data_IF_371630563265
#
_entry.id   IF_371630563265
#
_cell.length_a   1.000
_cell.length_b   1.000
_cell.length_c   1.000
_cell.angle_alpha   90.00
_cell.angle_beta   90.00
_cell.angle_gamma   90.00
#
_symmetry.space_group_name_H-M   'P 1'
#
loop_
_entity.id
_entity.type
_entity.pdbx_description
1 polymer ?
#
# COMPACT_ATOMS: atom_id res chain seq x y z
N UNK A 1 -13.93 0.79 4.57
CA UNK A 1 -12.16 1.43 3.91
C UNK A 1 -12.21 -0.06 3.14
N UNK A 2 -11.74 -0.48 2.10
CA UNK A 2 -11.00 -1.70 1.60
C UNK A 2 -9.63 -1.05 1.38
N UNK A 3 -8.90 -0.47 1.42
CA UNK A 3 -7.33 0.26 1.46
C UNK A 3 -6.42 -0.65 1.92
N UNK A 4 -7.05 -1.83 2.88
CA UNK A 4 -6.02 -2.43 3.59
C UNK A 4 -6.83 -3.70 3.82
N UNK A 5 -5.51 -4.60 3.73
CA UNK A 5 -5.68 -6.20 4.01
C UNK A 5 -6.92 -6.69 4.73
N UNK A 6 -7.61 -7.46 4.32
CA UNK A 6 -8.75 -8.10 5.02
C UNK A 6 -8.46 -8.35 6.25
N UNK A 7 -8.70 -8.13 7.77
CA UNK A 7 -8.72 -8.50 8.95
C UNK A 7 -8.95 -9.80 8.87
N UNK A 8 -9.82 -10.33 8.76
CA UNK A 8 -11.28 -11.59 9.03
C UNK A 8 -9.78 -12.48 7.99
N UNK A 9 -9.00 -12.35 7.12
CA UNK A 9 -8.14 -13.20 6.08
C UNK A 9 -6.83 -12.83 7.11
N UNK A 10 -6.11 -11.70 7.70
CA UNK A 10 -5.46 -11.64 8.65
C UNK A 10 -5.38 -12.61 9.71
N UNK A 11 -6.57 -12.75 10.41
CA UNK A 11 -6.65 -13.82 11.31
C UNK A 11 -6.48 -15.20 11.03
N UNK A 12 -7.33 -15.20 9.84
CA UNK A 12 -7.07 -16.76 9.06
C UNK A 12 -5.68 -17.27 9.33
N UNK A 13 -4.75 -16.57 8.60
CA UNK A 13 -3.33 -16.94 8.13
C UNK A 13 -2.47 -16.66 9.54
N UNK A 14 -2.92 -16.07 10.53
CA UNK A 14 -2.67 -16.40 12.21
C UNK A 14 -2.84 -17.34 12.53
N UNK A 15 -4.16 -17.59 12.56
CA UNK A 15 -4.45 -19.10 13.22
C UNK A 15 -3.08 -20.36 12.56
N UNK A 16 -3.09 -20.32 11.10
CA UNK A 16 -2.43 -21.19 10.46
C UNK A 16 -1.15 -21.17 11.21
N UNK A 17 -0.32 -19.73 11.42
CA UNK A 17 0.40 -19.91 12.15
C UNK A 17 1.00 -20.28 13.54
N UNK A 18 -0.20 -20.66 13.92
CA UNK A 18 0.01 -20.79 15.72
C UNK A 18 -0.10 -22.30 15.72
N UNK A 19 -1.08 -22.96 14.10
CA UNK A 19 -1.80 -24.39 14.38
C UNK A 19 0.19 -24.87 13.42
N UNK A 20 0.68 -24.10 13.16
CA UNK A 20 2.05 -24.59 12.76
C UNK A 20 3.15 -24.52 13.89
N UNK A 21 2.93 -23.97 15.02
CA UNK A 21 3.62 -23.68 15.83
C UNK A 21 4.60 -22.27 16.26
N UNK A 22 3.82 -21.15 15.37
CA UNK A 22 5.08 -20.09 15.74
C UNK A 22 3.94 -19.95 16.98
N UNK A 23 4.75 -19.14 18.03
CA UNK A 23 4.36 -19.01 19.38
C UNK A 23 4.15 -17.47 19.66
N UNK A 24 4.79 -16.54 18.77
CA UNK A 24 5.22 -15.53 18.71
C UNK A 24 4.95 -14.48 17.41
N UNK A 25 3.87 -14.42 17.05
CA UNK A 25 3.11 -13.61 16.25
C UNK A 25 3.05 -12.34 16.88
N UNK A 26 3.39 -11.41 15.49
CA UNK A 26 3.05 -9.96 15.51
C UNK A 26 2.49 -9.26 14.49
N UNK A 27 1.48 -8.34 14.18
CA UNK A 27 1.23 -7.83 13.51
C UNK A 27 1.88 -6.40 13.75
N UNK A 28 2.53 -5.85 12.66
CA UNK A 28 3.38 -4.34 12.64
C UNK A 28 3.45 -3.01 11.42
N UNK A 29 3.25 -2.30 11.69
CA UNK A 29 2.95 -1.16 10.94
C UNK A 29 3.92 0.27 11.91
N UNK A 30 4.45 1.38 10.89
CA UNK A 30 4.83 2.23 11.38
C UNK A 30 3.46 3.33 11.28
N UNK A 31 3.44 4.11 11.97
CA UNK A 31 3.09 5.53 11.78
C UNK A 31 3.36 6.50 10.54
N UNK A 32 2.05 7.08 10.11
CA UNK A 32 2.53 7.51 8.38
C UNK A 32 2.07 8.89 8.77
N UNK A 33 2.04 9.79 7.63
CA UNK A 33 1.48 11.20 7.44
C UNK A 33 0.74 11.83 7.64
N UNK A 34 -0.53 10.69 7.77
CA UNK A 34 -1.98 10.75 8.62
C UNK A 34 -2.10 11.07 10.25
N UNK A 35 -1.08 10.58 10.60
CA UNK A 35 -0.44 10.45 12.22
C UNK A 35 -0.19 12.53 12.57
N UNK A 36 -0.23 13.39 11.28
CA UNK A 36 0.53 14.22 11.58
C UNK A 36 -0.82 15.47 11.39
N UNK A 37 -1.54 14.52 10.92
CA UNK A 37 -3.37 15.82 10.36
C UNK A 37 -4.54 15.44 11.18
N UNK A 38 -4.39 13.83 11.56
CA UNK A 38 -5.58 13.23 12.44
C UNK A 38 -5.03 12.81 13.89
N UNK A 39 -6.14 12.99 14.46
CA UNK A 39 -6.02 12.43 16.07
C UNK A 39 -6.10 11.03 15.40
N UNK A 40 -5.87 10.01 16.47
CA UNK A 40 -6.56 8.53 16.77
C UNK A 40 -5.69 7.66 15.62
N UNK A 41 -4.77 8.39 14.73
CA UNK A 41 -3.69 7.12 14.04
C UNK A 41 -2.61 7.22 14.72
N UNK A 42 -2.89 6.40 15.78
CA UNK A 42 -1.64 5.45 16.20
C UNK A 42 -1.70 4.09 15.72
N UNK A 43 -1.17 3.05 15.45
CA UNK A 43 -1.10 1.81 14.87
C UNK A 43 -1.70 0.79 15.82
N UNK A 44 -1.91 0.85 16.86
CA UNK A 44 -2.77 0.23 17.72
C UNK A 44 -4.28 1.01 17.76
N UNK A 45 -5.07 2.06 17.87
CA UNK A 45 -5.68 2.62 17.40
C UNK A 45 -6.66 2.15 16.09
N UNK A 46 -5.86 2.32 14.67
CA UNK A 46 -6.43 1.48 13.97
C UNK A 46 -6.30 0.04 13.49
N UNK A 47 -5.18 -0.78 14.04
CA UNK A 47 -5.75 -1.54 14.35
C UNK A 47 -6.97 -1.80 14.66
N UNK A 48 -7.52 -1.94 16.07
CA UNK A 48 -8.62 -1.78 16.29
C UNK A 48 -9.87 -1.66 15.77
N UNK A 49 -9.69 -0.51 15.19
CA UNK A 49 -10.94 -0.04 14.07
C UNK A 49 -11.29 -0.86 12.84
N UNK A 50 -9.96 -1.16 12.13
CA UNK A 50 -10.28 -2.28 11.64
C UNK A 50 -10.71 -3.87 11.66
N UNK A 51 -10.65 -3.97 13.20
CA UNK A 51 -11.00 -5.39 13.66
C UNK A 51 -9.89 -5.90 14.00
N UNK A 52 -8.59 -5.61 13.74
CA UNK A 52 -7.70 -6.37 14.52
C UNK A 52 -7.20 -5.84 16.21
N UNK A 53 -7.71 -6.74 16.59
CA UNK A 53 -8.06 -6.76 18.17
C UNK A 53 -6.51 -7.23 19.03
N UNK A 54 -6.13 -8.24 18.28
CA UNK A 54 -4.69 -8.87 18.83
C UNK A 54 -4.86 -10.67 19.33
N UNK A 55 -5.67 -10.85 19.36
CA UNK A 55 -6.72 -12.25 20.13
C UNK A 55 -5.62 -13.27 19.42
N UNK A 56 -4.57 -13.87 20.09
CA UNK A 56 -3.16 -14.96 19.93
C UNK A 56 -2.49 -14.40 18.83
N UNK A 57 -2.13 -12.60 18.94
CA UNK A 57 -0.94 -12.32 18.52
C UNK A 57 -1.02 -10.21 19.21
N UNK A 58 0.06 -10.27 18.82
CA UNK A 58 0.49 -8.92 19.47
C UNK A 58 0.58 -8.27 18.40
N UNK A 59 -0.26 -6.92 18.81
CA UNK A 59 0.39 -5.40 17.28
C UNK A 59 0.86 -4.87 17.79
N UNK A 60 1.79 -3.92 17.01
CA UNK A 60 3.37 -3.24 16.89
C UNK A 60 3.90 -2.36 16.48
N UNK A 61 3.84 -1.20 16.97
CA UNK A 61 4.18 0.06 16.35
C UNK A 61 5.43 0.48 16.30
N UNK A 62 6.05 0.23 15.10
CA UNK A 62 7.27 0.27 14.71
C UNK A 62 7.87 1.51 15.11
N UNK A 63 7.28 2.68 15.02
CA UNK A 63 7.30 4.20 14.87
C UNK A 63 7.87 4.39 16.53
N UNK A 64 7.57 3.10 17.52
CA UNK A 64 7.69 3.12 18.79
C UNK A 64 8.55 2.27 19.37
N UNK A 65 9.63 1.50 18.20
CA UNK A 65 10.49 0.49 19.01
C UNK A 65 11.79 1.16 17.95
N UNK A 66 11.88 2.53 18.07
CA UNK A 66 13.45 2.48 16.53
C UNK A 66 14.32 2.26 17.45
N UNK A 67 15.51 1.39 16.76
CA UNK A 67 16.64 1.24 17.04
C UNK A 67 17.69 1.94 15.92
N UNK A 68 18.74 2.56 16.47
CA UNK A 68 20.51 3.14 15.12
C UNK A 68 19.96 1.41 14.20
N UNK A 69 20.02 1.94 12.65
CA UNK A 69 21.01 0.83 12.17
C UNK A 69 21.22 1.30 11.03
N UNK A 70 22.60 1.09 10.41
CA UNK A 70 22.83 1.44 9.21
C UNK A 70 22.39 0.80 8.18
N UNK A 71 22.25 1.27 7.37
CA UNK A 71 21.18 0.06 5.86
C UNK A 71 22.26 0.52 4.62
N UNK A 72 23.16 1.55 4.98
CA UNK A 72 24.00 2.05 3.99
C UNK A 72 22.77 2.42 2.80
N UNK A 73 23.77 2.22 1.52
CA UNK A 73 22.72 2.80 0.73
C UNK A 73 22.36 4.45 0.28
N UNK A 74 21.22 4.23 -0.29
CA UNK A 74 20.82 6.01 -0.12
C UNK A 74 19.57 6.30 1.10
N UNK A 75 19.42 4.99 2.08
CA UNK A 75 18.87 4.90 3.46
C UNK A 75 19.80 5.39 4.35
N UNK A 76 20.91 4.91 3.98
CA UNK A 76 21.96 5.66 5.35
C UNK A 76 22.01 5.54 6.57
N UNK A 77 22.68 5.71 7.27
CA UNK A 77 21.95 5.92 8.89
C UNK A 77 20.93 5.97 9.25
N UNK A 78 20.09 5.06 9.68
CA UNK A 78 18.51 5.25 10.09
C UNK A 78 18.03 4.39 11.15
N UNK A 79 16.91 4.25 11.80
CA UNK A 79 16.01 3.53 12.43
C UNK A 79 15.31 2.36 12.12
N UNK A 80 15.53 1.31 12.74
CA UNK A 80 14.54 0.07 12.21
C UNK A 80 13.55 -0.49 13.65
N UNK A 81 12.39 -0.74 13.88
CA UNK A 81 11.29 -1.03 14.52
C UNK A 81 12.02 -2.71 15.03
N UNK A 82 12.28 -2.68 16.47
CA UNK A 82 12.58 -4.00 16.67
C UNK A 82 12.48 -5.24 16.53
N UNK A 83 10.36 -5.41 16.58
CA UNK A 83 9.76 -6.26 16.40
C UNK A 83 9.96 -6.46 14.69
N UNK A 84 10.48 -5.76 13.90
CA UNK A 84 10.76 -6.02 12.35
C UNK A 84 11.95 -6.35 11.95
N UNK A 85 13.03 -5.84 13.12
CA UNK A 85 14.64 -6.72 13.29
C UNK A 85 14.77 -7.59 13.32
N UNK A 86 13.52 -8.23 14.73
CA UNK A 86 14.19 -9.75 15.22
C UNK A 86 13.55 -10.63 15.12
N UNK A 87 12.74 -10.56 14.08
CA UNK A 87 11.81 -11.34 13.71
C UNK A 87 12.30 -12.63 13.23
N UNK A 88 12.18 -13.71 13.08
CA UNK A 88 12.89 -15.05 12.44
C UNK A 88 12.09 -15.45 11.01
N UNK A 89 10.99 -14.86 11.05
CA UNK A 89 9.92 -14.54 9.76
C UNK A 89 9.36 -13.57 9.41
N UNK A 90 9.04 -13.20 8.04
CA UNK A 90 8.84 -12.02 8.17
C UNK A 90 7.30 -12.22 6.54
N UNK A 91 6.38 -11.71 6.87
CA UNK A 91 5.34 -11.93 6.02
C UNK A 91 4.84 -10.41 5.52
N UNK A 92 4.87 -10.01 4.28
CA UNK A 92 4.64 -8.99 3.61
C UNK A 92 3.16 -9.70 2.99
N UNK A 93 2.24 -8.96 3.93
CA UNK A 93 0.21 -9.57 3.44
C UNK A 93 0.15 -8.09 2.80
N UNK A 94 0.26 -7.59 1.24
CA UNK A 94 -0.40 -6.53 0.70
C UNK A 94 -1.53 -6.50 0.60
N UNK A 95 -2.27 -5.51 -0.01
CA UNK A 95 -3.86 -5.32 -0.33
C UNK A 95 -3.75 -4.82 -2.10
N UNK A 96 -4.70 -5.30 -3.04
CA UNK A 96 -4.58 -5.51 -4.07
C UNK A 96 -4.80 -3.94 -4.64
N UNK A 97 -4.02 -3.37 -5.06
CA UNK A 97 -4.50 -2.00 -5.29
C UNK A 97 -3.50 -0.63 -6.25
N UNK A 98 -3.77 0.06 -7.15
CA UNK A 98 -3.37 1.49 -8.08
C UNK A 98 -2.80 1.98 -7.09
N UNK A 99 -1.50 3.04 -7.51
CA UNK A 99 -0.62 3.87 -7.16
C UNK A 99 -0.48 5.03 -7.66
N UNK A 100 -0.33 6.27 -7.63
CA UNK A 100 -0.42 7.14 -8.13
C UNK A 100 0.89 7.34 -8.62
N UNK A 101 1.87 6.87 -7.90
CA UNK A 101 3.02 7.64 -8.19
C UNK A 101 3.64 6.38 -8.59
N UNK A 102 3.54 4.80 -8.35
CA UNK A 102 4.26 3.78 -8.48
C UNK A 102 3.26 2.43 -9.31
N UNK A 103 1.96 3.02 -10.11
CA UNK A 103 1.13 2.10 -11.17
C UNK A 103 0.52 1.45 -9.99
N UNK A 104 1.20 0.66 -9.17
CA UNK A 104 0.52 -0.06 -7.79
C UNK A 104 1.39 -0.13 -6.65
N UNK A 105 0.73 -0.68 -5.41
CA UNK A 105 1.19 -0.41 -4.45
C UNK A 105 0.51 -2.34 -3.41
N UNK A 106 1.90 -2.91 -4.02
CA UNK A 106 1.66 -4.63 -3.68
C UNK A 106 2.97 -4.88 -2.35
N UNK A 107 3.46 -6.32 -2.93
CA UNK A 107 4.22 -6.90 -1.60
C UNK A 107 5.51 -6.10 -1.64
N UNK A 108 6.13 -5.78 -2.74
CA UNK A 108 7.51 -4.63 -2.32
C UNK A 108 7.22 -3.55 -1.52
N UNK A 109 6.72 -2.69 -2.02
CA UNK A 109 5.93 -1.42 -1.54
C UNK A 109 5.11 -1.56 -0.16
N UNK A 110 4.69 -2.68 0.19
CA UNK A 110 4.02 -2.82 1.39
C UNK A 110 4.88 -2.72 2.43
N UNK A 111 6.28 -2.95 2.35
CA UNK A 111 7.58 -2.95 3.37
C UNK A 111 7.97 -1.74 3.96
N UNK A 112 7.77 -1.01 2.80
CA UNK A 112 7.74 0.49 3.39
C UNK A 112 6.86 0.78 4.25
N UNK A 113 6.34 0.46 4.67
CA UNK A 113 5.47 0.32 5.72
C UNK A 113 6.39 0.17 7.37
N UNK A 114 6.93 -1.02 7.55
CA UNK A 114 7.82 -0.96 8.12
C UNK A 114 9.43 0.05 8.70
N UNK A 115 9.22 0.91 7.78
CA UNK A 115 10.17 1.58 7.81
C UNK A 115 9.43 2.91 9.25
N UNK A 116 10.37 3.43 9.96
CA UNK A 116 10.01 3.93 11.52
C UNK A 116 9.42 5.38 11.26
N UNK A 117 9.49 6.13 10.55
CA UNK A 117 9.81 7.47 10.80
C UNK A 117 8.47 8.06 9.97
N UNK A 118 7.70 8.67 11.22
CA UNK A 118 6.32 8.98 10.63
C UNK A 118 5.69 10.23 10.18
N UNK A 119 7.17 11.29 9.70
CA UNK A 119 6.91 11.97 8.78
C UNK A 119 7.78 11.20 6.82
N UNK A 120 6.55 9.93 6.44
CA UNK A 120 6.90 9.88 5.55
C UNK A 120 7.15 10.34 4.46
N UNK A 121 6.59 11.50 3.98
CA UNK A 121 6.77 12.31 3.07
C UNK A 121 8.58 13.54 3.08
N UNK A 122 8.53 13.94 3.97
CA UNK A 122 9.75 14.62 4.09
C UNK A 122 10.94 13.31 4.19
N UNK A 123 10.84 11.97 4.99
CA UNK A 123 11.97 11.29 5.24
C UNK A 123 11.94 10.40 4.08
N UNK A 124 11.24 10.06 3.53
CA UNK A 124 11.43 9.25 2.19
C UNK A 124 10.85 9.47 0.56
N UNK A 125 10.35 10.53 1.17
CA UNK A 125 9.86 10.98 -0.64
C UNK A 125 11.08 12.12 -0.67
N UNK A 126 11.45 12.99 -0.11
CA UNK A 126 12.23 14.07 -0.32
C UNK A 126 13.89 13.99 -0.20
N UNK A 127 14.06 12.76 1.01
CA UNK A 127 15.14 13.14 1.15
C UNK A 127 16.40 11.33 0.66
N UNK A 128 15.40 10.20 0.06
CA UNK A 128 15.74 9.25 0.46
C UNK A 128 15.70 8.11 -0.74
N UNK A 129 14.30 9.12 -1.46
CA UNK A 129 13.70 8.23 -2.70
C UNK A 129 12.93 6.80 -2.21
N UNK A 130 11.72 7.02 -1.78
CA UNK A 130 11.08 5.60 -1.17
C UNK A 130 11.32 3.96 -1.76
N UNK A 131 11.38 3.91 -3.06
CA UNK A 131 11.73 3.02 -3.35
C UNK A 131 12.94 2.45 -2.88
N UNK A 132 14.40 3.30 -3.67
CA UNK A 132 15.64 2.73 -2.69
C UNK A 132 15.39 2.67 -1.51
N UNK A 133 14.93 3.69 -0.73
CA UNK A 133 14.72 3.03 0.70
C UNK A 133 14.39 1.75 1.26
N UNK A 134 13.31 1.95 0.64
CA UNK A 134 12.48 0.21 0.57
C UNK A 134 13.42 -0.74 0.02
N UNK A 135 13.86 -0.76 -1.46
CA UNK A 135 15.39 -1.74 -0.95
C UNK A 135 16.25 -2.20 -0.60
N UNK A 136 16.90 -0.90 -0.30
CA UNK A 136 17.61 -1.07 0.95
C UNK A 136 17.33 -1.63 2.21
N UNK A 137 16.29 -1.69 3.01
CA UNK A 137 15.79 -1.99 4.10
C UNK A 137 15.54 -3.72 3.69
N UNK A 138 15.06 -3.83 2.35
CA UNK A 138 15.09 -5.68 2.13
C UNK A 138 16.23 -6.06 2.15
N UNK A 139 16.84 -5.49 1.76
CA UNK A 139 18.79 -6.01 1.43
C UNK A 139 19.18 -6.35 3.01
N UNK A 140 18.53 -5.85 4.28
CA UNK A 140 19.34 -6.12 5.55
C UNK A 140 18.12 -6.88 6.56
N UNK A 141 16.50 -7.07 5.78
CA UNK A 141 15.19 -7.72 6.75
C UNK A 141 14.44 -7.95 5.95
N UNK A 142 14.67 -9.44 4.91
CA UNK A 142 14.19 -10.09 4.10
C UNK A 142 13.09 -10.65 4.65
N UNK A 143 11.61 -10.31 3.81
CA UNK A 143 10.65 -10.96 3.46
C UNK A 143 10.51 -12.48 2.99
N UNK A 144 9.91 -13.38 3.96
CA UNK A 144 10.34 -15.02 3.90
C UNK A 144 8.76 -15.52 3.46
N UNK A 145 7.91 -14.66 3.00
CA UNK A 145 6.74 -14.89 2.22
C UNK A 145 5.95 -13.40 1.78
N UNK A 146 5.27 -13.77 0.85
CA UNK A 146 4.39 -12.92 0.42
C UNK A 146 2.90 -13.23 0.36
N UNK A 147 2.22 -12.28 0.22
CA UNK A 147 0.90 -12.69 0.12
C UNK A 147 0.06 -11.11 -0.16
N UNK A 148 -0.79 -11.47 -1.39
CA UNK A 148 -1.68 -10.18 -1.87
C UNK A 148 -2.94 -10.47 -1.61
N UNK A 149 -3.72 -9.81 -0.98
CA UNK A 149 -5.39 -9.50 -0.80
C UNK A 149 -6.17 -9.13 -1.99
N UNK A 150 -6.62 -10.31 -3.06
CA UNK A 150 -7.39 -9.34 -4.20
C UNK A 150 -8.50 -9.67 -4.39
N UNK A 151 -8.65 -10.08 -2.77
CA UNK A 151 -10.66 -10.65 -2.58
C UNK A 151 -11.51 -9.54 -3.37
N UNK A 152 -11.29 -8.20 -2.73
CA UNK A 152 -11.68 -6.93 -2.85
C UNK A 152 -9.71 -6.42 -3.91
N UNK A 153 -10.15 -5.67 -4.71
CA UNK A 153 -9.15 -4.90 -5.36
C UNK A 153 -9.71 -3.49 -5.40
N UNK A 154 -8.66 -2.73 -5.58
CA UNK A 154 -8.69 -0.99 -5.78
C UNK A 154 -7.94 -0.23 -7.28
N UNK A 155 -8.58 0.22 -8.27
CA UNK A 155 -8.28 0.38 -9.30
C UNK A 155 -7.72 2.09 -9.69
N UNK A 156 -7.66 2.52 -10.70
CA UNK A 156 -7.65 3.76 -11.26
C UNK A 156 -6.80 5.02 -10.45
N UNK A 157 -6.81 5.62 -10.42
CA UNK A 157 -5.71 7.14 -10.13
C UNK A 157 -6.05 7.73 -8.83
N UNK A 158 -6.60 7.27 -7.70
CA UNK A 158 -6.58 7.09 -6.34
C UNK A 158 -7.10 5.83 -5.58
N UNK A 159 -6.63 4.49 -6.55
CA UNK A 159 -7.34 3.32 -6.05
C UNK A 159 -6.84 3.15 -4.23
N UNK A 160 -5.61 3.69 -3.96
CA UNK A 160 -5.02 3.34 -2.93
C UNK A 160 -5.62 4.52 -1.42
N UNK A 161 -6.31 5.10 -1.88
CA UNK A 161 -6.81 6.45 -0.85
C UNK A 161 -8.73 6.32 -1.57
N UNK A 162 -9.19 6.27 -1.72
CA UNK A 162 -10.56 5.96 -2.68
C UNK A 162 -11.56 4.54 -2.03
N UNK A 163 -10.94 3.57 -1.70
CA UNK A 163 -11.16 2.42 -1.01
C UNK A 163 -12.78 2.38 -0.52
N UNK A 164 -13.75 2.76 -0.77
CA UNK A 164 -15.15 2.84 -0.59
C UNK A 164 -16.04 2.78 -1.61
N UNK A 165 -17.29 1.55 -2.10
CA UNK A 165 -17.68 1.47 -2.63
C UNK A 165 -18.47 2.78 -3.33
N UNK A 166 -19.10 3.49 -2.23
CA UNK A 166 -19.72 4.30 -2.43
C UNK A 166 -19.21 5.47 -1.28
N UNK A 167 -18.99 6.82 -1.32
CA UNK A 167 -18.43 7.91 -0.61
C UNK A 167 -20.34 8.79 -0.59
N UNK A 168 -20.30 9.31 0.58
CA UNK A 168 -21.44 9.93 0.72
C UNK A 168 -21.45 11.31 1.63
N UNK A 169 -22.48 12.37 1.25
CA UNK A 169 -22.22 13.73 2.17
C UNK A 169 -23.19 13.39 4.16
N UNK A 170 -23.30 14.42 4.92
CA UNK A 170 -23.55 14.19 5.83
C UNK A 170 -25.16 14.25 5.81
N UNK A 171 -25.47 14.27 4.61
CA UNK A 171 -27.34 14.18 4.42
C UNK A 171 -27.31 12.62 3.61
N UNK A 172 -27.00 11.85 3.41
CA UNK A 172 -26.53 10.71 3.05
C UNK A 172 -26.51 10.28 1.28
N UNK A 173 -26.50 11.55 0.74
CA UNK A 173 -26.82 11.57 -1.00
C UNK A 173 -25.29 10.79 -1.36
N UNK A 174 -25.15 9.99 -2.56
CA UNK A 174 -23.91 9.82 -3.12
C UNK A 174 -22.94 10.64 -3.36
N UNK A 175 -22.12 11.03 -3.30
CA UNK A 175 -21.07 11.69 -3.40
C UNK A 175 -20.00 11.37 -4.26
N UNK A 176 -19.41 9.88 -4.57
CA UNK A 176 -19.13 8.85 -5.40
C UNK A 176 -18.95 7.60 -5.16
N UNK A 177 -18.42 6.75 -5.99
CA UNK A 177 -18.35 5.74 -6.27
C UNK A 177 -16.98 5.26 -6.13
N UNK A 178 -16.58 4.16 -5.65
CA UNK A 178 -14.69 3.99 -5.72
C UNK A 178 -14.44 2.74 -6.91
N UNK A 179 -13.72 2.84 -7.68
CA UNK A 179 -13.69 1.85 -8.58
C UNK A 179 -13.24 0.10 -7.60
N UNK A 180 -13.66 -0.05 -7.29
CA UNK A 180 -13.77 -1.56 -6.66
C UNK A 180 -14.11 -2.44 -7.38
N UNK A 181 -13.34 -4.07 -6.99
CA UNK A 181 -13.87 -5.41 -8.31
C UNK A 181 -13.46 -6.20 -7.07
N UNK A 182 -14.38 -7.25 -6.78
CA UNK A 182 -14.67 -8.06 -6.17
C UNK A 182 -13.89 -9.30 -7.08
N UNK A 183 -12.68 -9.75 -6.79
CA UNK A 183 -11.91 -10.18 -7.66
C UNK A 183 -11.95 -11.89 -7.47
N UNK A 184 -12.17 -12.36 -5.85
CA UNK A 184 -11.80 -13.09 -5.16
C UNK A 184 -10.76 -14.06 -5.26
N UNK A 185 -9.67 -13.83 -5.40
CA UNK A 185 -8.78 -13.60 -5.26
C UNK A 185 -7.73 -13.45 -4.22
N UNK A 186 -6.74 -14.69 -3.81
CA UNK A 186 -5.60 -14.62 -3.40
C UNK A 186 -4.40 -14.81 -3.95
N UNK A 187 -3.10 -13.60 -3.64
CA UNK A 187 -1.96 -14.56 -4.57
C UNK A 187 -1.12 -14.40 -3.35
N UNK A 188 -0.40 -15.73 -2.89
CA UNK A 188 0.95 -15.82 -2.08
C UNK A 188 1.73 -16.29 -2.39
N UNK A 189 3.27 -16.57 -2.03
CA UNK A 189 4.37 -17.43 -2.45
C UNK A 189 5.55 -17.19 -1.54
N UNK A 190 6.58 -17.97 -1.39
CA UNK A 190 7.90 -17.59 -0.51
C UNK A 190 8.81 -16.86 -1.02
N UNK A 191 8.71 -16.44 -2.84
CA UNK A 191 9.39 -15.38 -3.67
C UNK A 191 8.72 -13.91 -3.63
N UNK A 192 9.29 -12.75 -3.23
CA UNK A 192 8.83 -11.61 -3.01
C UNK A 192 8.48 -10.97 -4.19
N UNK A 193 9.55 -11.18 -5.30
CA UNK A 193 9.48 -11.29 -6.58
C UNK A 193 8.48 -11.77 -7.27
N UNK A 194 8.55 -13.07 -7.23
CA UNK A 194 7.44 -13.69 -8.08
C UNK A 194 6.11 -13.07 -7.73
N UNK A 195 5.30 -13.10 -6.38
CA UNK A 195 4.18 -12.54 -5.53
C UNK A 195 4.16 -11.18 -6.02
N UNK A 196 5.25 -9.94 -6.18
CA UNK A 196 5.27 -8.90 -7.27
C UNK A 196 4.64 -8.84 -8.15
N UNK A 197 5.11 -9.53 -9.04
CA UNK A 197 5.47 -9.92 -10.70
C UNK A 197 3.74 -10.27 -11.15
N UNK A 198 3.12 -11.29 -10.16
CA UNK A 198 2.25 -12.25 -10.78
C UNK A 198 0.81 -11.21 -10.08
N UNK A 199 0.84 -10.19 -9.35
CA UNK A 199 0.08 -9.42 -8.87
C UNK A 199 0.15 -8.02 -9.93
N UNK A 200 1.62 -7.74 -10.72
CA UNK A 200 1.29 -6.99 -11.59
C UNK A 200 0.49 -7.39 -12.38
N UNK A 201 1.04 -8.47 -13.30
CA UNK A 201 0.46 -8.91 -14.25
C UNK A 201 -1.38 -9.49 -13.96
N UNK A 202 -1.81 -9.75 -13.01
CA UNK A 202 -3.19 -9.55 -13.00
C UNK A 202 -3.47 -8.23 -12.90
N UNK A 203 -2.45 -7.07 -12.87
CA UNK A 203 -3.46 -5.68 -12.96
C UNK A 203 -2.99 -5.54 -14.67
N UNK A 204 -2.65 -5.99 -15.51
CA UNK A 204 -2.22 -6.00 -16.53
C UNK A 204 -1.09 -5.02 -17.14
N UNK A 205 -0.81 -5.06 -16.16
CA UNK A 205 1.22 -4.14 -16.08
C UNK A 205 1.62 -5.11 -16.35
N UNK A 206 3.24 -4.61 -17.52
CA UNK A 206 4.19 -4.85 -17.52
C UNK A 206 5.35 -4.63 -16.50
N UNK A 207 5.86 -5.87 -16.05
CA UNK A 207 6.71 -5.86 -14.65
C UNK A 207 8.49 -5.05 -15.23
N UNK A 208 8.44 -5.64 -16.49
CA UNK A 208 9.51 -4.76 -17.47
C UNK A 208 9.21 -3.83 -17.99
N UNK A 209 8.31 -2.80 -17.65
CA UNK A 209 8.20 -1.84 -17.67
C UNK A 209 8.21 -0.57 -16.15
N UNK A 210 8.45 -1.49 -15.27
CA UNK A 210 7.90 -1.08 -13.99
C UNK A 210 9.92 -0.22 -13.55
N UNK A 211 10.38 1.14 -13.22
CA UNK A 211 10.96 1.48 -13.25
C UNK A 211 11.62 2.09 -11.19
N UNK A 212 10.33 1.31 -10.94
CA UNK A 212 10.78 1.74 -9.26
C UNK A 212 11.02 0.66 -8.64
N UNK A 213 9.97 0.12 -8.34
CA UNK A 213 10.23 -0.45 -6.70
C UNK A 213 10.36 -2.18 -7.55
N UNK A 214 9.69 -2.67 -8.55
CA UNK A 214 10.28 -4.09 -9.04
C UNK A 214 11.33 -4.25 -9.55
N UNK A 215 11.68 -3.06 -10.43
CA UNK A 215 13.12 -2.80 -11.45
C UNK A 215 14.03 -2.95 -10.18
N UNK A 216 14.13 -1.97 -9.28
CA UNK A 216 15.33 -1.91 -8.09
C UNK A 216 15.32 -3.40 -7.37
N UNK A 217 14.27 -4.02 -7.19
CA UNK A 217 14.32 -5.23 -6.25
C UNK A 217 14.94 -6.13 -7.06
N UNK A 218 14.66 -6.65 -8.63
CA UNK A 218 15.00 -7.54 -9.57
C UNK A 218 16.69 -7.40 -9.37
N UNK A 219 17.37 -5.96 -9.81
CA UNK A 219 18.57 -5.45 -9.85
C UNK A 219 19.25 -5.94 -8.36
N UNK A 220 18.58 -5.98 -7.30
CA UNK A 220 19.18 -6.07 -5.43
C UNK A 220 19.09 -7.25 -5.27
N UNK A 221 18.51 -8.25 -5.96
CA UNK A 221 18.50 -9.86 -5.44
C UNK A 221 18.36 -10.92 -6.57
N UNK A 222 17.95 -10.67 -8.07
CA UNK A 222 17.95 -11.10 -9.02
C UNK A 222 16.79 -11.57 -8.97
N UNK A 223 16.05 -11.62 -10.49
CA UNK A 223 14.51 -12.38 -10.35
C UNK A 223 15.11 -14.10 -10.43
N UNK A 224 13.80 -14.75 -10.26
CA UNK A 224 14.07 -16.36 -10.24
C UNK A 224 12.97 -16.76 -10.67
N UNK A 225 13.30 -17.91 -11.79
CA UNK A 225 12.00 -18.85 -11.90
C UNK A 225 11.15 -19.20 -10.92
N UNK A 226 9.71 -19.31 -11.37
CA UNK A 226 8.53 -19.81 -10.60
C UNK A 226 7.30 -20.54 -11.53
N UNK A 227 6.99 -21.14 -10.95
CA UNK A 227 5.68 -21.41 -11.31
C UNK A 227 4.50 -21.03 -11.21
N UNK A 228 3.45 -20.42 -11.77
CA UNK A 228 2.22 -19.90 -11.57
C UNK A 228 0.89 -20.86 -11.39
N UNK A 229 0.93 -21.32 -10.24
CA UNK A 229 -0.35 -21.94 -10.30
C UNK A 229 -1.22 -21.17 -9.93
N UNK A 230 -2.45 -22.23 -10.63
CA UNK A 230 -4.31 -20.83 -11.08
C UNK A 230 -4.53 -20.21 -12.14
N UNK A 231 -5.54 -19.30 -11.68
CA UNK A 231 -5.93 -18.19 -12.45
C UNK A 231 -4.48 -17.53 -13.21
N UNK A 232 -4.47 -17.54 -14.60
CA UNK A 232 -3.32 -16.95 -14.93
C UNK A 232 -3.81 -15.73 -15.97
N UNK A 233 -4.97 -15.54 -15.83
CA UNK A 233 -6.08 -14.02 -16.33
C UNK A 233 -5.80 -12.93 -15.40
N UNK A 234 -5.72 -11.74 -16.81
CA UNK A 234 -5.89 -10.16 -15.59
C UNK A 234 -7.42 -10.13 -15.41
N UNK A 235 -7.45 -9.05 -14.31
CA UNK A 235 -8.81 -9.08 -13.45
C UNK A 235 -9.48 -8.26 -15.01
N UNK A 236 -10.70 -8.03 -14.99
CA UNK A 236 -11.99 -7.91 -15.98
C UNK A 236 -11.91 -6.53 -15.59
N UNK A 237 -12.09 -5.79 -16.57
CA UNK A 237 -12.39 -4.10 -16.76
C UNK A 237 -11.38 -3.35 -15.59
N UNK A 238 -10.36 -3.85 -15.29
CA UNK A 238 -9.34 -3.01 -14.42
C UNK A 238 -8.54 -1.42 -15.11
N UNK A 239 -8.62 -0.76 -14.45
CA UNK A 239 -7.85 0.82 -14.85
C UNK A 239 -6.72 0.89 -14.41
N UNK A 240 -5.72 1.06 -14.93
CA UNK A 240 -4.37 1.55 -14.40
C UNK A 240 -4.21 2.65 -14.32
N UNK A 241 -3.18 3.27 -14.20
CA UNK A 241 -3.00 4.44 -13.70
C UNK A 241 -1.93 5.06 -15.04
N UNK A 242 -2.00 5.98 -15.91
CA UNK A 242 -0.84 6.41 -16.98
C UNK A 242 0.65 6.88 -16.43
N UNK A 243 1.46 6.54 -16.96
CA UNK A 243 2.66 6.66 -16.56
C UNK A 243 3.45 8.19 -16.36
N UNK A 244 2.70 9.46 -17.54
CA UNK A 244 2.70 10.71 -17.24
C UNK A 244 1.75 11.03 -16.30
N UNK A 245 1.14 10.43 -15.14
CA UNK A 245 -0.05 10.74 -14.34
C UNK A 245 1.31 10.53 -13.12
N UNK A 246 2.04 9.55 -12.98
CA UNK A 246 3.34 8.82 -11.88
C UNK A 246 4.03 9.83 -11.96
N UNK A 247 4.57 10.52 -13.22
CA UNK A 247 5.87 11.35 -12.82
C UNK A 247 5.07 13.01 -12.54
N UNK A 248 4.32 13.19 -12.95
CA UNK A 248 3.48 14.34 -12.41
C UNK A 248 3.41 14.28 -10.91
N UNK A 249 3.09 13.34 -10.43
CA UNK A 249 2.50 13.52 -8.94
C UNK A 249 3.67 13.16 -8.02
N UNK A 250 4.84 12.41 -8.91
CA UNK A 250 6.20 11.79 -8.12
C UNK A 250 6.88 13.27 -7.81
N UNK A 251 7.17 14.49 -9.00
CA UNK A 251 7.56 15.76 -9.12
C UNK A 251 7.04 16.81 -7.92
N UNK A 252 5.61 16.08 -7.69
CA UNK A 252 4.54 17.07 -6.20
C UNK A 252 4.93 16.40 -4.98
N UNK A 253 5.24 15.52 -4.69
CA UNK A 253 5.75 14.43 -3.83
C UNK A 253 6.87 15.15 -3.13
N UNK A 254 7.54 15.55 -4.09
CA UNK A 254 9.24 15.85 -3.64
C UNK A 254 9.09 17.35 -3.27
N UNK A 255 8.13 18.12 -3.70
CA UNK A 255 7.99 19.92 -3.69
C UNK A 255 7.31 19.80 -1.97
N UNK A 256 7.32 18.71 -1.11
CA UNK A 256 7.50 19.10 0.56
C UNK A 256 6.22 19.79 1.19
N UNK A 257 6.31 20.72 1.42
CA UNK A 257 5.18 21.80 1.83
C UNK A 257 3.92 21.64 0.97
N UNK A 258 4.14 21.53 -0.60
CA UNK A 258 3.08 21.32 -1.25
C UNK A 258 3.08 19.73 -1.24
N UNK A 259 3.78 18.50 -0.83
CA UNK A 259 3.23 17.19 -0.87
C UNK A 259 2.35 17.21 0.25
N UNK A 260 2.27 17.74 1.59
CA UNK A 260 1.48 17.95 2.66
C UNK A 260 0.41 18.33 2.44
N UNK A 261 0.43 19.42 1.84
CA UNK A 261 -1.11 20.14 1.73
C UNK A 261 -1.68 19.05 0.27
N UNK A 262 -1.40 18.65 -0.65
CA UNK A 262 -2.11 17.79 -1.64
C UNK A 262 -2.49 16.33 -0.84
N UNK A 263 -1.49 16.04 -0.02
CA UNK A 263 -1.56 14.96 0.25
C UNK A 263 -3.39 14.82 1.51
N UNK A 264 -3.09 15.87 2.40
CA UNK A 264 -4.05 16.48 3.47
C UNK A 264 -5.32 16.25 2.45
N UNK A 265 -4.77 16.85 1.43
CA UNK A 265 -6.47 17.87 0.29
C UNK A 265 -6.90 16.36 -0.19
N UNK A 266 -6.57 15.27 -0.23
CA UNK A 266 -6.99 14.35 -0.76
C UNK A 266 -7.02 13.04 0.01
N UNK A 267 -6.59 13.38 1.45
CA UNK A 267 -6.80 12.29 2.44
C UNK A 267 -8.66 12.43 2.75
N UNK A 268 -9.00 10.76 2.37
CA UNK A 268 -10.56 10.39 2.68
C UNK A 268 -10.04 9.78 4.01
N UNK A 269 -10.98 10.48 5.23
CA UNK A 269 -10.65 9.64 6.73
C UNK A 269 -11.98 9.92 6.84
N UNK A 270 -12.59 9.03 7.83
CA UNK A 270 -13.69 9.27 8.93
C UNK A 270 -13.59 10.27 10.03
N UNK A 271 -13.99 11.21 10.16
CA UNK A 271 -13.63 12.07 10.85
C UNK A 271 -13.99 12.46 12.18
N UNK A 272 -15.09 10.96 12.71
CA UNK A 272 -15.74 10.95 14.09
C UNK A 272 -14.63 9.63 14.88
N UNK A 273 -14.24 9.07 13.75
CA UNK A 273 -13.00 7.78 14.10
C UNK A 273 -11.87 8.57 14.07
N UNK A 274 -11.23 9.32 13.53
CA UNK A 274 -9.90 10.15 13.14
C UNK A 274 -11.04 11.56 13.34
N UNK A 275 -10.69 12.19 14.38
CA UNK A 275 -11.15 14.37 14.35
C UNK A 275 -9.55 14.61 13.49
N UNK A 276 -9.74 15.61 12.98
CA UNK A 276 -8.99 16.30 12.60
C UNK A 276 -8.30 16.85 13.44
N UNK A 277 -6.76 17.08 13.12
CA UNK A 277 -5.90 18.15 14.37
C UNK A 277 -6.56 19.62 13.90
N UNK A 278 -6.09 20.47 15.12
CA UNK A 278 -6.78 21.75 14.72
C UNK A 278 -5.55 22.61 14.16
N UNK A 279 -6.59 23.70 12.93
CA UNK A 279 -6.02 24.04 11.79
C UNK A 279 -6.56 25.46 11.88
N UNK A 280 -6.12 26.50 11.43
CA UNK A 280 -5.79 27.47 11.20
C UNK A 280 -7.22 28.06 10.34
N UNK A 281 -8.06 28.29 9.82
CA UNK A 281 -9.75 28.90 8.80
C UNK A 281 -8.77 29.05 7.70
N UNK A 282 -7.58 29.73 7.74
CA UNK A 282 -7.16 29.85 5.93
C UNK A 282 -6.40 28.30 5.58
N UNK A 283 -5.98 27.53 6.50
CA UNK A 283 -5.43 26.11 6.22
C UNK A 283 -7.09 25.20 5.84
N UNK A 284 -8.15 25.49 6.10
CA UNK A 284 -9.28 24.99 6.68
C UNK A 284 -10.14 25.19 4.72
N UNK A 285 -9.85 26.61 4.42
CA UNK A 285 -10.41 27.46 3.17
C UNK A 285 -9.48 26.75 2.20
N UNK A 286 -8.26 26.46 2.65
CA UNK A 286 -7.37 26.21 1.17
C UNK A 286 -8.00 24.76 1.04
N UNK A 287 -7.53 23.84 1.99
CA UNK A 287 -8.26 22.49 1.78
C UNK A 287 -9.72 21.68 1.27
N UNK A 288 -10.87 23.05 1.91
CA UNK A 288 -11.67 23.01 0.96
C UNK A 288 -11.84 23.15 -0.80
N UNK A 289 -10.99 24.34 -0.97
CA UNK A 289 -10.71 24.48 -2.55
C UNK A 289 -9.87 23.67 -3.24
N UNK A 290 -8.82 23.19 -2.33
CA UNK A 290 -7.96 22.51 -2.87
C UNK A 290 -8.83 20.75 -3.40
N UNK A 291 -9.72 20.73 -2.41
CA UNK A 291 -10.36 18.93 -2.78
C UNK A 291 -11.37 19.04 -3.61
N UNK A 292 -12.17 20.31 -3.97
CA UNK A 292 -12.76 20.69 -5.00
C UNK A 292 -12.16 20.64 -6.24
N UNK A 293 -11.17 21.09 -6.39
CA UNK A 293 -10.30 21.37 -7.55
C UNK A 293 -9.41 20.73 -8.20
N UNK A 294 -8.71 19.72 -6.87
CA UNK A 294 -7.84 18.15 -7.43
C UNK A 294 -8.40 17.42 -7.39
N UNK A 295 -9.79 17.27 -6.69
CA UNK A 295 -10.42 15.92 -6.96
C UNK A 295 -11.16 16.20 -8.22
N UNK A 296 -11.50 16.76 -8.42
CA UNK A 296 -12.16 17.17 -10.02
C UNK A 296 -11.11 16.64 -11.29
N UNK A 297 -10.43 17.65 -10.71
CA UNK A 297 -8.75 17.01 -11.84
C UNK A 297 -8.19 15.70 -11.75
N UNK A 298 -8.14 14.92 -10.98
CA UNK A 298 -7.67 13.72 -10.74
C UNK A 298 -8.53 12.59 -11.68
N UNK A 299 -10.30 13.34 -10.45
CA UNK A 299 -10.73 12.31 -11.19
C UNK A 299 -11.14 12.12 -12.98
N UNK A 300 -10.87 13.41 -13.75
CA UNK A 300 -10.71 13.59 -14.78
C UNK A 300 -10.07 13.15 -15.52
N UNK A 301 -8.98 12.52 -14.94
CA UNK A 301 -7.94 11.57 -15.71
C UNK A 301 -8.12 10.16 -15.86
N UNK A 302 -8.71 9.96 -17.30
CA UNK A 302 -8.64 8.95 -17.47
C UNK A 302 -7.93 7.84 -17.25
N UNK A 303 -8.04 6.98 -16.17
CA UNK A 303 -6.90 5.56 -16.37
C UNK A 303 -7.20 5.18 -17.67
N UNK A 304 -5.73 4.14 -17.65
CA UNK A 304 -5.60 3.38 -18.99
C UNK A 304 -6.69 1.74 -18.83
N UNK A 305 -7.77 1.43 -19.70
CA UNK A 305 -8.24 0.29 -19.05
C UNK A 305 -7.48 -0.86 -20.11
N UNK A 306 -7.59 -1.94 -19.10
CA UNK A 306 -7.06 -3.00 -19.31
C UNK A 306 -7.29 -3.56 -20.71
N UNK A 307 -6.64 -4.44 -21.42
CA UNK A 307 -7.37 -5.61 -22.61
C UNK A 307 -7.15 -6.59 -21.99
N UNK A 308 -8.23 -7.61 -21.51
CA UNK A 308 -8.18 -8.73 -20.80
C UNK A 308 -7.32 -9.54 -21.41
N UNK A 309 -6.32 -10.38 -20.89
CA UNK A 309 -5.54 -11.31 -21.42
C UNK A 309 -4.95 -12.63 -20.55
N UNK A 310 -4.89 -13.41 -20.75
CA UNK A 310 -4.50 -14.95 -19.74
C UNK A 310 -3.19 -15.19 -20.93
N UNK A 311 -2.67 -16.20 -19.34
CA UNK A 311 -1.05 -16.63 -19.70
C UNK A 311 -0.94 -18.33 -20.00
N UNK A 312 -0.40 -19.41 -21.06
CA UNK A 312 -0.52 -20.25 -20.93
C UNK A 312 -1.51 -21.18 -21.54
N UNK A 313 -1.81 -22.26 -21.73
CA UNK A 313 -2.40 -23.11 -22.44
C UNK A 313 -3.92 -22.69 -21.84
N UNK A 314 -4.30 -22.10 -20.95
CA UNK A 314 -5.75 -22.14 -20.65
C UNK A 314 -6.70 -21.22 -21.43
N UNK A 315 -7.49 -21.42 -22.26
CA UNK A 315 -8.37 -21.17 -22.88
C UNK A 315 -9.44 -20.18 -22.27
N UNK A 316 -9.52 -19.03 -22.51
CA UNK A 316 -10.54 -17.96 -21.78
C UNK A 316 -11.95 -18.40 -22.18
N UNK A 317 -11.99 -18.72 -22.96
CA UNK A 317 -13.75 -18.77 -23.39
C UNK A 317 -14.60 -20.01 -22.77
N UNK A 318 -14.26 -20.18 -21.60
CA UNK A 318 -14.68 -21.40 -20.68
C UNK A 318 -15.65 -20.91 -19.27
N UNK A 319 -16.70 -19.97 -19.76
CA UNK A 319 -17.70 -19.60 -19.10
C UNK A 319 -17.62 -17.87 -17.85
#
# INVERSE_FOLDING_TARGET
PLVYTDPALVKRWIGKLVEAGYTNVRVVEAQNVYSLWYHNRSVNHVARVIGLDGDGYAIHDLTNEQFPFAYGGILGDHVVGASWRDADFRISFAKNKTHDVSRCTLVIKNTYGCLPAKDKFSEYHQKREVDTATIDALRHFPVHFAAIDATWSLDGPLGYKEGFNIVRDEQGRVLNEGNTHRTDTVIGGRDLLAVEKVGMLKMGLDPAQDTWFYAGAVEAFGERDFEWVGNTCTYDDWLNIGEATCHQLDIGEELGVIAHFLGESMAHVDPVLFPPRKRTWFRRLMLTVGRFFFLRKVRSRKGIRVVPACRGPIDCRGK
#
